data_IF_509803760950
#
_entry.id   IF_509803760950
#
_cell.length_a   1.000
_cell.length_b   1.000
_cell.length_c   1.000
_cell.angle_alpha   90.00
_cell.angle_beta   90.00
_cell.angle_gamma   90.00
#
_symmetry.space_group_name_H-M   'P 1'
#
loop_
_entity.id
_entity.type
_entity.pdbx_description
1 polymer ?
#
# COMPACT_ATOMS: atom_id res chain seq x y z
N UNK A 1 -1.70 -14.67 6.70
CA UNK A 1 -1.76 -12.90 6.33
C UNK A 1 -2.97 -12.77 7.15
N UNK A 2 -3.01 -11.79 7.51
CA UNK A 2 -4.01 -10.71 8.74
C UNK A 2 -4.56 -9.67 7.93
N UNK A 3 -5.94 -9.80 7.23
CA UNK A 3 -6.10 -8.69 6.62
C UNK A 3 -7.50 -7.75 7.57
N UNK A 4 -7.09 -6.87 7.61
CA UNK A 4 -8.48 -5.96 8.19
C UNK A 4 -8.40 -4.67 7.37
N UNK A 5 -9.92 -4.33 7.18
CA UNK A 5 -10.15 -3.02 6.15
C UNK A 5 -11.02 -2.39 7.71
N UNK A 6 -10.85 -1.57 7.61
CA UNK A 6 -11.59 -0.66 8.31
C UNK A 6 -12.48 0.93 8.18
N UNK A 7 -13.21 1.57 8.46
CA UNK A 7 -13.82 2.85 7.82
C UNK A 7 -14.18 3.97 9.17
N UNK A 8 -13.78 5.21 8.57
CA UNK A 8 -13.93 6.48 9.82
C UNK A 8 -15.16 7.06 8.88
N UNK A 9 -16.23 6.60 9.85
CA UNK A 9 -16.80 8.21 8.82
C UNK A 9 -17.45 7.37 7.69
N UNK A 10 -17.27 6.48 7.39
CA UNK A 10 -18.00 5.73 6.13
C UNK A 10 -18.20 4.00 6.65
N UNK A 11 -19.10 3.46 5.57
CA UNK A 11 -19.31 2.34 5.74
C UNK A 11 -18.26 1.16 4.69
N UNK A 12 -17.35 0.16 5.35
CA UNK A 12 -16.98 -0.07 4.45
C UNK A 12 -18.03 -1.21 4.06
N UNK A 13 -18.46 -1.32 2.81
CA UNK A 13 -19.88 -1.83 2.40
C UNK A 13 -19.04 -2.97 1.48
N UNK A 14 -19.66 -4.52 1.17
CA UNK A 14 -19.02 -5.77 0.28
C UNK A 14 -17.89 -5.18 -0.70
N UNK A 15 -18.75 -4.14 -1.70
CA UNK A 15 -18.11 -3.67 -2.60
C UNK A 15 -16.89 -3.13 -2.55
N UNK A 16 -16.51 -2.42 -1.31
CA UNK A 16 -15.31 -1.31 -1.21
C UNK A 16 -14.31 -2.62 -0.57
N UNK A 17 -14.67 -3.52 0.07
CA UNK A 17 -14.15 -4.85 0.75
C UNK A 17 -13.40 -5.40 -0.58
N UNK A 18 -14.27 -5.70 -1.47
CA UNK A 18 -13.90 -6.85 -2.48
C UNK A 18 -12.80 -6.00 -3.38
N UNK A 19 -13.24 -4.47 -3.66
CA UNK A 19 -12.07 -4.15 -4.38
C UNK A 19 -10.89 -3.63 -3.85
N UNK A 20 -10.49 -3.31 -2.15
CA UNK A 20 -9.39 -3.29 -2.12
C UNK A 20 -8.48 -4.71 -1.90
N UNK A 21 -9.47 -5.58 -1.77
CA UNK A 21 -9.18 -7.20 -1.68
C UNK A 21 -8.18 -7.21 -2.90
N UNK A 22 -8.97 -7.22 -4.28
CA UNK A 22 -8.50 -6.94 -5.61
C UNK A 22 -7.37 -6.26 -5.49
N UNK A 23 -7.25 -4.84 -5.62
CA UNK A 23 -6.08 -4.04 -5.43
C UNK A 23 -4.56 -4.67 -4.36
N UNK A 24 -5.22 -5.14 -3.58
CA UNK A 24 -3.76 -5.98 -2.52
C UNK A 24 -3.04 -6.63 -2.71
N UNK A 25 -3.61 -7.56 -3.47
CA UNK A 25 -3.17 -8.59 -3.54
C UNK A 25 -2.53 -9.32 -4.92
N UNK A 26 -2.36 -8.64 -5.74
CA UNK A 26 -0.94 -8.41 -6.79
C UNK A 26 0.35 -7.62 -6.21
N UNK A 27 0.06 -6.58 -5.04
CA UNK A 27 0.72 -6.44 -4.39
C UNK A 27 1.81 -6.92 -3.80
N UNK A 28 0.72 -7.60 -2.73
CA UNK A 28 1.59 -8.49 -1.69
C UNK A 28 1.95 -9.76 -1.99
N UNK A 29 1.89 -9.80 -3.28
CA UNK A 29 2.56 -11.16 -4.28
C UNK A 29 3.93 -10.83 -4.28
N UNK A 30 4.87 -9.20 -4.35
CA UNK A 30 5.51 -8.25 -4.50
C UNK A 30 6.33 -9.00 -2.95
N UNK A 31 5.82 -9.35 -2.08
CA UNK A 31 5.93 -9.10 -0.69
C UNK A 31 7.33 -10.50 -0.15
N UNK A 32 7.95 -10.90 0.06
CA UNK A 32 8.54 -11.99 0.83
C UNK A 32 7.87 -12.56 1.90
N UNK A 33 7.28 -12.05 3.11
CA UNK A 33 6.84 -12.04 3.66
C UNK A 33 6.03 -11.05 4.82
N UNK A 34 4.47 -11.59 4.49
CA UNK A 34 3.67 -10.05 5.07
C UNK A 34 3.17 -11.02 6.64
N UNK A 35 3.13 -9.99 7.59
CA UNK A 35 2.33 -10.89 8.45
C UNK A 35 0.93 -10.50 8.79
N UNK A 36 1.13 -9.13 8.47
CA UNK A 36 -0.64 -8.55 8.63
C UNK A 36 -0.58 -7.03 7.62
N UNK A 37 -1.96 -6.79 7.03
CA UNK A 37 -2.01 -5.60 6.50
C UNK A 37 -3.40 -5.37 6.93
N UNK A 38 -3.37 -3.43 7.35
CA UNK A 38 -4.38 -2.75 7.52
C UNK A 38 -4.56 -1.83 7.05
N UNK A 39 -6.15 -1.41 6.62
CA UNK A 39 -6.41 -0.61 5.69
C UNK A 39 -7.38 0.15 6.38
N UNK A 40 -7.40 1.38 6.12
CA UNK A 40 -8.36 2.62 6.78
C UNK A 40 -8.62 3.48 5.92
N UNK A 41 -10.05 3.06 5.62
CA UNK A 41 -10.80 4.06 4.79
C UNK A 41 -11.65 5.16 5.68
N UNK A 42 -11.47 6.34 5.13
CA UNK A 42 -12.27 7.68 5.61
C UNK A 42 -12.38 8.89 5.14
N UNK A 43 -13.64 9.43 5.60
CA UNK A 43 -14.17 10.63 5.15
C UNK A 43 -14.48 11.16 5.81
N UNK A 44 -13.61 13.00 5.45
CA UNK A 44 -13.91 13.56 6.09
C UNK A 44 -14.39 15.26 5.20
N UNK A 45 -15.49 15.63 5.07
CA UNK A 45 -16.02 16.67 4.81
C UNK A 45 -16.09 16.35 3.81
N UNK A 46 -15.55 17.20 2.28
CA UNK A 46 -15.43 16.50 0.60
C UNK A 46 -14.02 15.58 0.46
N UNK A 47 -13.57 15.13 1.77
CA UNK A 47 -11.69 14.39 1.23
C UNK A 47 -12.44 13.02 1.76
N UNK A 48 -11.61 12.28 0.87
CA UNK A 48 -11.77 10.85 0.76
C UNK A 48 -10.45 10.30 0.96
N UNK A 49 -9.87 9.71 1.91
CA UNK A 49 -8.91 9.06 2.39
C UNK A 49 -8.50 7.52 2.58
N UNK A 50 -7.68 7.50 1.89
CA UNK A 50 -6.69 5.71 2.10
C UNK A 50 -6.01 5.64 2.41
N UNK A 51 -5.46 4.83 3.54
CA UNK A 51 -4.60 4.61 4.65
C UNK A 51 -4.28 3.18 4.44
N UNK A 52 -3.20 2.66 4.00
CA UNK A 52 -2.12 1.39 4.00
C UNK A 52 -1.47 1.06 5.10
N UNK A 53 -1.21 -0.17 6.54
CA UNK A 53 0.16 -0.02 6.39
C UNK A 53 0.14 -1.78 6.59
N UNK A 54 1.02 -2.13 6.15
CA UNK A 54 1.64 -3.67 5.83
C UNK A 54 2.86 -3.82 6.62
N UNK A 55 2.35 -5.02 7.63
CA UNK A 55 3.28 -5.47 8.37
C UNK A 55 4.40 -6.40 8.11
N UNK A 56 5.19 -6.22 8.25
CA UNK A 56 6.49 -6.98 7.17
C UNK A 56 7.59 -6.96 8.62
N UNK A 57 8.23 -8.62 8.82
CA UNK A 57 9.24 -8.67 10.06
C UNK A 57 10.42 -7.36 10.08
N UNK A 58 10.75 -6.93 11.00
CA UNK A 58 11.70 -5.58 11.18
C UNK A 58 10.95 -4.54 10.77
N UNK A 59 9.86 -4.10 10.32
CA UNK A 59 9.57 -2.94 9.56
C UNK A 59 7.81 -2.42 9.47
N UNK A 60 7.58 -1.60 9.46
CA UNK A 60 6.10 -1.82 8.50
C UNK A 60 6.06 -0.90 7.26
N UNK A 61 5.66 -0.80 6.82
CA UNK A 61 5.11 0.15 5.39
C UNK A 61 3.98 0.87 5.40
N UNK A 62 3.82 2.03 5.44
CA UNK A 62 2.61 2.79 5.61
C UNK A 62 2.96 3.86 4.21
N UNK A 63 1.37 3.87 3.38
CA UNK A 63 1.00 4.71 2.98
C UNK A 63 -0.66 5.17 2.55
N UNK A 64 -0.94 6.55 2.11
CA UNK A 64 -1.63 6.73 2.47
C UNK A 64 -1.63 7.92 1.01
N UNK A 65 -3.33 8.23 0.73
CA UNK A 65 -3.76 9.28 -0.31
C UNK A 65 -5.29 9.53 0.23
N UNK A 66 -5.21 10.27 -0.58
CA UNK A 66 -6.43 11.40 -0.30
C UNK A 66 -7.04 12.03 -1.41
N UNK A 67 -8.16 12.25 -2.10
CA UNK A 67 -8.82 12.96 -3.37
C UNK A 67 -10.14 12.93 -3.40
N UNK A 68 -11.46 13.52 -3.93
CA UNK A 68 -12.11 13.72 -5.05
C UNK A 68 -13.03 11.91 -4.20
N UNK A 69 -12.02 11.12 -4.73
CA UNK A 69 -12.84 9.85 -4.61
C UNK A 69 -12.11 8.81 -4.43
N UNK A 70 -12.74 8.31 -3.82
CA UNK A 70 -12.45 6.90 -2.63
C UNK A 70 -11.73 6.13 -3.24
N UNK A 71 -12.08 5.72 -4.53
CA UNK A 71 -11.74 4.53 -5.22
C UNK A 71 -10.23 5.15 -5.76
N UNK A 72 -10.23 6.38 -6.71
CA UNK A 72 -8.78 6.95 -6.98
C UNK A 72 -7.90 6.81 -6.12
N UNK A 73 -8.44 7.26 -4.63
CA UNK A 73 -7.34 7.29 -3.82
C UNK A 73 -6.63 5.54 -3.30
N UNK A 74 -7.65 4.95 -3.56
CA UNK A 74 -7.52 3.53 -3.37
C UNK A 74 -6.46 3.19 -4.49
N UNK A 75 -6.80 3.31 -5.56
CA UNK A 75 -6.14 2.84 -6.44
C UNK A 75 -4.25 3.49 -6.51
N UNK A 76 -4.57 4.85 -6.26
CA UNK A 76 -2.82 5.79 -6.16
C UNK A 76 -2.46 5.01 -5.15
N UNK A 77 -2.90 4.56 -3.71
CA UNK A 77 -2.75 4.13 -2.69
C UNK A 77 -1.85 2.97 -2.76
N UNK A 78 -2.21 1.98 -3.42
CA UNK A 78 -1.86 0.78 -3.91
C UNK A 78 -0.67 0.81 -4.85
N UNK A 79 -1.12 1.54 -6.08
CA UNK A 79 -0.17 1.94 -6.57
C UNK A 79 1.78 2.32 -5.86
N UNK A 80 1.56 3.38 -5.13
CA UNK A 80 2.69 4.07 -4.37
C UNK A 80 3.49 2.66 -3.35
N UNK A 81 2.51 1.66 -2.79
CA UNK A 81 2.43 1.08 -2.16
C UNK A 81 3.56 -0.14 -2.81
N UNK A 82 3.02 -0.11 -3.84
CA UNK A 82 3.80 -1.73 -4.59
C UNK A 82 5.31 -0.92 -5.32
N UNK A 83 4.72 0.33 -5.69
CA UNK A 83 6.77 0.93 -5.80
C UNK A 83 7.42 0.84 -4.50
N UNK A 84 7.19 1.13 -3.75
CA UNK A 84 7.59 0.95 -2.45
C UNK A 84 8.49 -0.03 -2.16
N UNK A 85 7.88 -1.46 -2.56
CA UNK A 85 8.35 -2.94 -2.27
C UNK A 85 9.34 -3.13 -3.05
N UNK A 86 8.86 -2.47 -4.66
CA UNK A 86 9.67 -2.80 -5.75
C UNK A 86 11.21 -2.50 -5.47
N UNK A 87 11.19 -1.06 -5.08
CA UNK A 87 12.07 -0.36 -4.27
C UNK A 87 12.93 -0.63 -3.30
N UNK A 88 12.50 -0.92 -2.29
CA UNK A 88 13.23 -1.65 -1.47
C UNK A 88 13.50 -3.01 -1.82
N UNK A 89 12.78 -4.06 -2.86
CA UNK A 89 13.72 -5.15 -3.32
C UNK A 89 14.95 -4.79 -3.96
N UNK A 90 14.69 -3.84 -5.23
CA UNK A 90 16.24 -3.83 -5.56
C UNK A 90 17.16 -2.89 -4.39
N UNK A 91 16.64 -2.26 -4.10
CA UNK A 91 17.85 -2.16 -2.67
C UNK A 91 19.06 -3.14 -2.58
N UNK A 92 17.85 -4.00 -1.75
CA UNK A 92 18.36 -4.95 -1.03
C UNK A 92 19.59 -5.68 -2.35
N UNK A 93 18.88 -6.14 -3.01
CA UNK A 93 19.80 -6.64 -4.22
C UNK A 93 20.69 -6.23 -4.80
N UNK A 94 20.77 -4.84 -4.36
CA UNK A 94 21.57 -3.86 -5.51
C UNK A 94 22.78 -3.12 -4.62
N UNK A 95 22.67 -3.86 -3.21
CA UNK A 95 23.38 -3.77 -1.86
C UNK A 95 25.07 -4.35 -1.86
N UNK A 96 24.43 -5.53 -2.64
CA UNK A 96 26.18 -6.30 -3.03
C UNK A 96 26.87 -5.48 -3.90
N UNK A 97 26.23 -4.71 -4.79
CA UNK A 97 27.52 -4.09 -5.53
C UNK A 97 27.92 -3.05 -5.44
N UNK A 98 26.88 -1.75 -4.37
CA UNK A 98 27.12 -0.79 -3.76
C UNK A 98 26.96 0.08 -4.87
N UNK A 99 26.47 0.28 -6.30
CA UNK A 99 26.52 1.03 -6.70
C UNK A 99 25.51 1.56 -8.28
N UNK A 100 25.94 1.76 -8.34
CA UNK A 100 25.02 1.92 -9.21
C UNK A 100 23.79 2.31 -9.15
N UNK A 101 23.38 2.01 -9.51
CA UNK A 101 22.38 1.72 -9.42
C UNK A 101 21.77 3.08 -9.38
N UNK A 102 21.72 3.62 -8.94
CA UNK A 102 21.70 3.97 -8.35
C UNK A 102 20.44 5.10 -9.28
N UNK A 103 21.18 4.91 -9.38
CA UNK A 103 20.41 5.63 -10.04
C UNK A 103 19.27 6.15 -10.45
N UNK A 104 19.62 5.56 -10.40
CA UNK A 104 18.13 5.52 -10.46
C UNK A 104 17.43 6.09 -10.59
N UNK A 105 17.47 5.85 -10.45
CA UNK A 105 16.69 6.45 -10.12
C UNK A 105 15.47 7.28 -10.12
N UNK A 106 16.13 7.17 -10.13
CA UNK A 106 15.46 7.60 -10.55
C UNK A 106 14.22 8.13 -10.27
N UNK A 107 14.12 8.26 -10.11
CA UNK A 107 13.59 8.09 -10.08
C UNK A 107 13.10 8.52 -10.02
#
# INVERSE_FOLDING_TARGET
MNLQISGHHIEVTPALREYVENKLDPVIRHFDKVTGVNVVLSVEKLKQKAEVTVHVPGKDMHVEESGDDLYAAIDTMFDKLDRQVLKNKQKMQDHHRGDKVVMQEAE
#
